data_IF_703432787676
#
_entry.id   IF_703432787676
#
_cell.length_a   1.000
_cell.length_b   1.000
_cell.length_c   1.000
_cell.angle_alpha   90.00
_cell.angle_beta   90.00
_cell.angle_gamma   90.00
#
_symmetry.space_group_name_H-M   'P 1'
#
loop_
_entity.id
_entity.type
_entity.pdbx_description
1 polymer ?
#
# COMPACT_ATOMS: atom_id res chain seq x y z
N UNK A 1 -17.05 -21.56 0.94
CA UNK A 1 -17.20 -20.50 0.63
C UNK A 1 -16.01 -20.42 -0.70
N UNK A 2 -16.58 -19.12 -1.77
CA UNK A 2 -15.37 -19.25 -2.40
C UNK A 2 -14.69 -18.39 -2.15
N UNK A 3 -13.37 -19.06 -2.14
CA UNK A 3 -12.10 -18.02 -1.40
C UNK A 3 -12.26 -16.87 -2.89
N UNK A 4 -12.19 -15.68 -2.23
CA UNK A 4 -12.05 -14.17 -2.94
C UNK A 4 -11.19 -14.81 -4.46
N UNK A 5 -12.28 -14.94 -5.32
CA UNK A 5 -11.65 -14.97 -6.92
C UNK A 5 -10.30 -14.25 -7.06
N UNK A 6 -8.98 -14.38 -7.13
CA UNK A 6 -8.06 -14.15 -7.79
C UNK A 6 -7.77 -12.33 -8.37
N UNK A 7 -8.81 -11.98 -9.43
CA UNK A 7 -8.68 -10.72 -9.60
C UNK A 7 -9.64 -9.80 -8.65
N UNK A 8 -10.41 -10.19 -6.96
CA UNK A 8 -10.76 -9.14 -6.31
C UNK A 8 -9.66 -8.48 -5.89
N UNK A 9 -8.89 -9.46 -5.39
CA UNK A 9 -7.54 -9.00 -4.53
C UNK A 9 -6.70 -8.00 -5.12
N UNK A 10 -6.24 -7.92 -6.47
CA UNK A 10 -5.78 -6.79 -7.00
C UNK A 10 -6.49 -5.84 -6.95
N UNK A 11 -7.31 -6.14 -7.60
CA UNK A 11 -8.53 -4.71 -7.72
C UNK A 11 -8.63 -4.54 -6.83
N UNK A 12 -8.85 -5.18 -5.25
CA UNK A 12 -8.65 -4.02 -3.90
C UNK A 12 -7.47 -3.54 -3.74
N UNK A 13 -6.13 -4.01 -4.38
CA UNK A 13 -5.43 -3.09 -3.83
C UNK A 13 -4.91 -1.85 -4.87
N UNK A 14 -5.47 -2.18 -5.89
CA UNK A 14 -5.48 -1.09 -6.95
C UNK A 14 -6.40 -0.22 -6.12
N UNK A 15 -7.03 -0.35 -5.43
CA UNK A 15 -8.50 1.17 -5.18
C UNK A 15 -7.85 2.28 -3.85
N UNK A 16 -7.14 3.46 -4.90
CA UNK A 16 -6.71 4.54 -4.07
C UNK A 16 -7.69 3.99 -2.21
N UNK A 17 -9.27 3.81 -1.98
CA UNK A 17 -9.69 3.71 -0.73
C UNK A 17 -8.76 3.18 0.02
N UNK A 18 -8.51 1.63 -0.52
CA UNK A 18 -7.90 0.59 0.32
C UNK A 18 -6.13 0.98 0.64
N UNK A 19 -5.69 1.84 -0.14
CA UNK A 19 -4.63 2.52 0.02
C UNK A 19 -5.14 3.31 1.26
N UNK A 20 -5.61 4.01 1.35
CA UNK A 20 -6.24 5.44 2.72
C UNK A 20 -6.17 4.36 3.89
N UNK A 21 -6.74 3.79 3.91
CA UNK A 21 -7.75 2.73 4.91
C UNK A 21 -6.63 1.63 5.77
N UNK A 22 -5.92 1.21 4.47
CA UNK A 22 -4.66 0.98 5.52
C UNK A 22 -3.46 1.65 5.92
N UNK A 23 -2.96 2.73 5.22
CA UNK A 23 -2.58 3.88 5.94
C UNK A 23 -3.35 4.56 7.55
N UNK A 24 -4.20 4.57 7.42
CA UNK A 24 -5.11 5.07 8.69
C UNK A 24 -4.94 4.03 9.79
N UNK A 25 -5.25 2.90 9.48
CA UNK A 25 -5.53 1.49 10.04
C UNK A 25 -3.79 1.20 10.93
N UNK A 26 -2.77 1.22 10.27
CA UNK A 26 -1.46 1.06 11.08
C UNK A 26 -1.19 0.57 11.87
N UNK A 27 -1.48 1.44 13.60
CA UNK A 27 -1.52 1.27 14.73
C UNK A 27 -2.18 -0.64 15.23
N UNK A 28 -1.66 -0.83 16.13
CA UNK A 28 -2.01 -2.20 16.49
C UNK A 28 -3.21 -2.10 17.37
N UNK A 29 -3.62 -0.52 18.01
CA UNK A 29 -4.81 -0.30 18.98
C UNK A 29 -5.55 -0.54 17.95
N UNK A 30 -5.99 -0.45 16.32
CA UNK A 30 -6.87 -0.38 15.69
C UNK A 30 -7.88 1.35 15.80
N UNK A 31 -8.51 1.13 14.67
CA UNK A 31 -9.81 2.42 14.92
C UNK A 31 -11.09 2.03 14.70
N UNK A 32 -11.87 2.93 15.35
CA UNK A 32 -13.77 2.52 14.93
C UNK A 32 -13.96 2.23 13.14
N UNK A 33 -14.62 2.45 12.42
CA UNK A 33 -15.31 2.67 11.02
C UNK A 33 -15.36 4.75 10.73
N UNK A 34 -16.24 4.84 12.64
CA UNK A 34 -16.24 6.46 12.82
C UNK A 34 -14.95 7.19 12.33
N UNK A 35 -13.95 6.43 13.11
CA UNK A 35 -12.69 6.91 13.22
C UNK A 35 -11.62 6.96 11.74
N UNK A 36 -11.84 6.03 11.06
CA UNK A 36 -11.75 5.51 9.83
C UNK A 36 -11.99 7.16 8.49
N UNK A 37 -13.13 6.45 8.81
CA UNK A 37 -13.71 7.81 8.15
C UNK A 37 -13.52 9.36 8.15
N UNK A 38 -13.29 9.76 9.66
CA UNK A 38 -12.68 10.69 10.14
C UNK A 38 -11.31 10.86 9.00
N UNK A 39 -10.01 10.24 9.25
CA UNK A 39 -8.92 10.51 8.86
C UNK A 39 -8.94 10.00 7.25
N UNK A 40 -9.89 9.06 6.68
CA UNK A 40 -9.31 8.80 5.39
C UNK A 40 -10.35 9.91 4.45
N UNK A 41 -11.29 11.08 5.17
CA UNK A 41 -12.44 11.49 4.64
C UNK A 41 -13.42 10.27 4.03
N UNK A 42 -13.48 9.73 3.67
CA UNK A 42 -14.16 8.81 3.02
C UNK A 42 -15.62 8.34 4.14
N UNK A 43 -16.47 8.52 3.49
CA UNK A 43 -17.84 8.59 3.97
C UNK A 43 -18.54 7.24 4.65
N UNK A 44 -18.64 7.25 5.67
CA UNK A 44 -19.01 6.26 7.01
C UNK A 44 -19.92 5.17 5.92
N UNK A 45 -20.94 5.38 5.36
CA UNK A 45 -21.44 4.50 4.37
C UNK A 45 -20.85 3.53 3.57
N UNK A 46 -19.88 4.18 2.81
CA UNK A 46 -18.55 3.69 1.66
C UNK A 46 -17.78 2.59 2.39
N UNK A 47 -17.77 2.66 3.80
CA UNK A 47 -16.70 2.14 4.29
C UNK A 47 -16.61 0.83 4.85
N UNK A 48 -18.12 0.42 5.17
CA UNK A 48 -18.57 -0.67 5.20
C UNK A 48 -18.19 -1.74 4.81
N UNK A 49 -18.60 -1.92 3.37
CA UNK A 49 -18.45 -2.60 2.42
C UNK A 49 -16.62 -2.72 2.12
N UNK A 50 -16.21 -1.66 1.92
CA UNK A 50 -14.97 -1.82 2.04
C UNK A 50 -14.08 -2.58 2.57
N UNK A 51 -14.63 -2.11 3.98
CA UNK A 51 -14.04 -2.94 5.91
C UNK A 51 -13.86 -4.14 5.14
N UNK A 52 -15.06 -4.90 4.96
CA UNK A 52 -15.69 -6.11 4.92
C UNK A 52 -14.77 -7.03 4.03
N UNK A 53 -14.38 -6.61 3.03
CA UNK A 53 -13.92 -7.02 1.73
C UNK A 53 -11.91 -7.23 2.30
N UNK A 54 -11.83 -6.21 3.03
CA UNK A 54 -10.03 -5.52 3.10
C UNK A 54 -10.23 -7.20 4.20
N UNK A 55 -11.03 -7.11 5.37
CA UNK A 55 -11.34 -8.46 6.04
C UNK A 55 -11.41 -9.47 5.64
N UNK A 56 -11.82 -10.08 4.52
CA UNK A 56 -12.22 -11.22 3.65
C UNK A 56 -10.79 -11.53 3.09
N UNK A 57 -10.34 -10.46 2.76
CA UNK A 57 -8.89 -10.62 1.82
C UNK A 57 -7.46 -10.27 2.83
N UNK A 58 -7.48 -10.30 4.28
CA UNK A 58 -6.56 -10.98 6.06
C UNK A 58 -5.94 -9.19 5.61
N UNK A 59 -6.89 -8.20 5.08
CA UNK A 59 -6.06 -6.56 4.93
C UNK A 59 -6.34 -6.21 6.41
N UNK A 60 -7.20 -6.85 7.13
CA UNK A 60 -7.97 -5.95 8.28
C UNK A 60 -8.46 -7.19 9.21
N UNK A 61 -8.02 -6.57 10.33
CA UNK A 61 -8.27 -7.54 11.45
C UNK A 61 -8.99 -6.73 12.19
N UNK A 62 -10.11 -7.33 13.32
CA UNK A 62 -10.38 -7.05 14.57
C UNK A 62 -9.47 -6.78 15.95
N UNK A 63 -8.90 -6.11 16.66
CA UNK A 63 -8.09 -6.26 17.34
C UNK A 63 -8.78 -5.44 18.67
N UNK A 64 -10.03 -5.11 18.67
CA UNK A 64 -10.91 -5.17 19.77
C UNK A 64 -12.43 -4.56 19.28
N UNK A 65 -13.03 -4.97 20.30
CA UNK A 65 -14.25 -4.91 20.29
C UNK A 65 -14.87 -4.00 21.57
N UNK A 66 -15.88 -3.02 21.79
CA UNK A 66 -16.47 -2.55 22.75
C UNK A 66 -17.71 -2.16 22.41
N UNK A 67 -18.83 -2.26 23.43
CA UNK A 67 -20.13 -2.37 23.19
C UNK A 67 -20.43 -1.09 23.66
N UNK A 68 -21.25 -0.16 22.39
CA UNK A 68 -21.81 1.27 22.77
C UNK A 68 -23.36 1.13 22.69
N UNK A 69 -23.73 1.30 24.15
CA UNK A 69 -25.13 0.86 24.17
C UNK A 69 -26.01 -0.46 23.68
N UNK A 70 -26.48 -0.68 22.25
CA UNK A 70 -27.26 -2.02 21.96
C UNK A 70 -26.18 -2.05 21.02
N UNK A 71 -25.16 -1.63 20.60
CA UNK A 71 -24.06 -1.88 19.06
C UNK A 71 -22.81 -2.40 19.82
N UNK A 72 -22.34 -3.33 18.72
CA UNK A 72 -20.96 -3.61 18.75
C UNK A 72 -19.88 -2.58 17.85
N UNK A 73 -19.07 -2.28 18.70
CA UNK A 73 -17.97 -1.14 17.87
C UNK A 73 -16.73 -2.03 17.66
N UNK A 74 -16.41 -2.34 16.69
CA UNK A 74 -15.40 -2.82 16.21
C UNK A 74 -14.10 -2.08 15.88
N UNK A 75 -12.43 -2.04 16.20
CA UNK A 75 -11.52 -1.48 16.12
C UNK A 75 -11.16 -2.48 15.02
N UNK A 76 -10.60 -2.13 14.15
CA UNK A 76 -9.57 -2.72 12.52
C UNK A 76 -8.21 -2.18 12.40
N UNK A 77 -7.35 -2.80 12.58
CA UNK A 77 -5.83 -2.68 12.26
C UNK A 77 -5.70 -3.74 11.02
N UNK A 78 -4.42 -2.94 10.27
CA UNK A 78 -3.48 -3.71 9.11
C UNK A 78 -2.18 -3.93 9.94
N UNK A 79 -1.93 -3.50 10.67
CA UNK A 79 -0.55 -3.74 11.74
C UNK A 79 0.26 -5.18 11.84
N UNK A 80 -0.95 -6.59 11.32
CA UNK A 80 -0.41 -7.64 11.16
C UNK A 80 0.20 -7.53 9.83
N UNK A 81 0.32 -6.64 8.49
CA UNK A 81 0.50 -7.19 7.26
C UNK A 81 2.30 -6.39 7.59
N UNK A 82 2.55 -5.88 8.23
CA UNK A 82 4.35 -5.34 8.69
C UNK A 82 4.53 -6.08 9.55
N UNK A 83 4.80 -7.38 10.23
CA UNK A 83 5.11 -8.56 10.67
C UNK A 83 6.27 -8.74 10.18
N UNK A 84 7.08 -8.08 10.07
CA UNK A 84 8.40 -7.98 9.76
C UNK A 84 9.65 -8.29 11.00
N UNK A 85 10.64 -8.30 11.14
CA UNK A 85 11.80 -8.88 12.63
C UNK A 85 11.28 -7.76 13.61
N UNK A 86 11.31 -7.87 14.38
CA UNK A 86 11.36 -6.70 15.54
C UNK A 86 12.76 -5.62 15.24
N UNK A 87 13.28 -5.64 14.67
CA UNK A 87 14.72 -4.61 14.14
C UNK A 87 14.19 -3.90 13.11
N UNK A 88 13.93 -4.87 11.77
CA UNK A 88 13.70 -4.66 10.56
C UNK A 88 11.91 -3.48 10.95
N UNK A 89 11.23 -4.15 11.69
CA UNK A 89 10.32 -3.46 11.87
C UNK A 89 10.27 -2.06 12.62
N UNK A 90 11.41 -2.02 13.76
CA UNK A 90 11.82 -0.78 13.97
C UNK A 90 12.57 0.14 13.37
N UNK A 91 13.52 -0.26 12.19
CA UNK A 91 13.88 0.54 11.37
C UNK A 91 12.95 1.37 10.07
N UNK A 92 11.54 0.46 10.02
CA UNK A 92 10.42 0.75 9.36
C UNK A 92 9.69 2.22 10.12
N UNK A 93 9.16 1.88 11.32
CA UNK A 93 8.68 2.66 12.42
C UNK A 93 9.58 4.05 12.42
N UNK A 94 10.83 4.15 12.53
CA UNK A 94 11.69 5.08 12.83
C UNK A 94 11.47 6.09 11.32
N UNK A 95 10.81 5.46 10.29
CA UNK A 95 10.93 6.22 8.84
C UNK A 95 9.97 7.75 8.62
N UNK A 96 8.75 7.12 9.70
CA UNK A 96 7.76 8.22 9.44
C UNK A 96 7.17 8.45 8.04
N UNK A 97 6.86 7.06 7.17
CA UNK A 97 6.99 7.09 5.70
C UNK A 97 4.86 6.58 5.47
N UNK A 98 4.40 6.90 4.46
CA UNK A 98 2.86 6.30 4.03
C UNK A 98 3.34 5.65 3.09
N UNK A 99 3.61 4.27 3.33
CA UNK A 99 4.05 3.51 2.64
C UNK A 99 3.50 2.15 2.92
N UNK A 100 2.90 1.68 2.43
CA UNK A 100 2.03 0.18 2.76
C UNK A 100 3.42 -1.14 2.54
N UNK A 101 3.99 -1.13 3.47
CA UNK A 101 4.84 -2.29 3.71
C UNK A 101 4.01 -3.82 3.88
N UNK A 102 4.34 -4.89 3.72
CA UNK A 102 4.00 -6.04 3.54
C UNK A 102 4.79 -6.90 3.71
N UNK A 103 4.88 -7.31 5.10
CA UNK A 103 5.97 -8.59 5.67
C UNK A 103 6.23 -9.65 5.13
N UNK A 104 7.25 -10.04 4.81
CA UNK A 104 7.58 -11.68 4.51
C UNK A 104 6.56 -12.40 4.88
N UNK A 105 6.59 -12.50 6.24
CA UNK A 105 5.56 -13.62 6.67
C UNK A 105 3.75 -13.59 6.42
N UNK A 106 3.36 -12.36 6.25
CA UNK A 106 2.29 -12.03 5.23
C UNK A 106 2.34 -12.71 4.10
N UNK A 107 3.18 -12.02 3.07
CA UNK A 107 3.41 -12.71 1.96
C UNK A 107 3.56 -14.11 1.77
N UNK A 108 3.87 -15.13 2.98
CA UNK A 108 4.38 -16.27 2.36
C UNK A 108 2.47 -17.16 2.63
N UNK A 109 1.73 -16.34 3.48
CA UNK A 109 1.05 -17.21 3.62
C UNK A 109 -0.13 -16.70 2.05
N UNK A 110 -0.12 -15.87 1.74
CA UNK A 110 -0.78 -14.95 0.40
C UNK A 110 -0.03 -14.85 -0.64
N UNK A 111 0.94 -15.95 -1.49
CA UNK A 111 1.51 -15.43 -2.27
C UNK A 111 0.88 -15.63 -3.68
N UNK A 112 -0.23 -16.38 -4.03
CA UNK A 112 -1.02 -16.14 -5.42
C UNK A 112 -1.21 -14.86 -5.18
N UNK A 113 -2.19 -14.82 -4.49
CA UNK A 113 -2.99 -13.16 -4.45
C UNK A 113 -1.58 -12.21 -4.72
N UNK A 114 -0.58 -12.47 -4.08
CA UNK A 114 0.60 -11.44 -3.91
C UNK A 114 1.16 -11.15 -6.03
N UNK A 115 1.38 -12.34 -6.23
CA UNK A 115 1.53 -12.70 -7.53
C UNK A 115 0.84 -11.84 -8.35
N UNK A 116 -0.77 -12.00 -8.49
CA UNK A 116 -1.70 -10.96 -9.48
C UNK A 116 -1.23 -9.84 -8.99
N UNK A 117 -1.42 -9.61 -8.32
CA UNK A 117 -1.14 -8.09 -7.71
C UNK A 117 0.21 -7.60 -8.57
N UNK A 118 1.64 -7.85 -8.37
CA UNK A 118 2.47 -7.93 -9.20
C UNK A 118 2.20 -8.28 -10.66
N UNK A 119 1.57 -8.55 -11.43
CA UNK A 119 1.11 -9.26 -12.57
C UNK A 119 -0.01 -7.87 -12.78
N UNK A 120 -0.63 -7.32 -12.22
CA UNK A 120 -1.59 -6.02 -12.41
C UNK A 120 -0.76 -5.08 -12.49
N UNK A 121 0.22 -4.60 -11.88
CA UNK A 121 0.78 -3.60 -11.48
C UNK A 121 1.67 -3.50 -12.85
N UNK A 122 2.32 -4.88 -12.98
CA UNK A 122 3.34 -4.90 -14.37
C UNK A 122 2.75 -4.33 -15.56
N UNK A 123 1.58 -4.86 -15.98
CA UNK A 123 -0.04 -4.71 -16.61
C UNK A 123 -0.42 -3.15 -17.19
N UNK A 124 -0.53 -2.71 -15.71
CA UNK A 124 -0.72 -1.14 -16.12
C UNK A 124 0.44 0.04 -16.06
N UNK A 125 1.65 -0.91 -15.72
CA UNK A 125 2.81 -0.07 -16.35
C UNK A 125 3.39 -0.06 -17.50
N UNK A 126 2.97 -1.85 -18.31
CA UNK A 126 3.12 -1.62 -19.93
C UNK A 126 2.37 -1.18 -20.46
N UNK A 127 0.99 -0.66 -20.36
CA UNK A 127 -0.11 -0.43 -20.48
C UNK A 127 0.19 1.55 -20.94
N UNK A 128 0.80 1.94 -20.20
CA UNK A 128 0.65 3.57 -20.05
C UNK A 128 1.90 4.00 -20.38
N UNK A 129 3.19 2.54 -20.81
CA UNK A 129 4.28 2.88 -20.95
C UNK A 129 4.03 3.10 -22.81
N UNK A 130 3.50 1.70 -23.31
CA UNK A 130 3.04 1.72 -24.82
C UNK A 130 1.97 2.81 -25.08
N UNK A 131 1.38 3.77 -24.62
CA UNK A 131 0.17 4.71 -24.65
C UNK A 131 1.25 5.88 -25.02
N UNK A 132 1.98 6.25 -24.36
CA UNK A 132 2.91 7.31 -23.90
C UNK A 132 4.30 7.06 -25.23
N UNK A 133 4.52 6.19 -25.28
CA UNK A 133 5.68 5.56 -26.41
C UNK A 133 5.10 5.96 -27.62
N UNK A 134 3.71 5.67 -27.99
CA UNK A 134 3.30 5.40 -29.27
C UNK A 134 2.36 6.62 -29.95
N UNK A 135 1.82 7.11 -28.55
CA UNK A 135 0.77 8.23 -29.00
C UNK A 135 0.80 9.57 -28.42
N UNK A 136 1.84 9.44 -27.46
CA UNK A 136 2.56 11.29 -26.94
C UNK A 136 3.63 11.15 -28.03
N UNK A 137 4.04 12.20 -27.74
CA UNK A 137 5.45 12.78 -28.07
C UNK A 137 6.75 12.61 -27.23
N UNK A 138 7.44 11.31 -27.80
CA UNK A 138 8.58 10.95 -26.69
C UNK A 138 8.88 11.55 -25.85
N UNK A 139 9.58 12.91 -26.60
CA UNK A 139 10.09 13.46 -25.88
C UNK A 139 9.89 14.84 -24.58
N UNK A 140 8.17 14.23 -24.38
CA UNK A 140 7.59 14.98 -23.33
C UNK A 140 6.88 14.27 -22.16
N UNK A 141 7.49 12.62 -22.61
CA UNK A 141 6.59 11.74 -21.61
C UNK A 141 7.43 11.79 -20.17
N UNK A 142 6.26 11.66 -19.09
CA UNK A 142 6.46 11.35 -17.50
C UNK A 142 7.18 10.09 -17.70
N UNK A 143 7.24 9.16 -18.25
CA UNK A 143 7.62 7.70 -18.05
C UNK A 143 8.69 7.57 -18.68
N UNK A 144 9.47 6.75 -17.47
CA UNK A 144 10.77 6.11 -17.89
C UNK A 144 10.94 5.17 -17.25
N UNK A 145 11.64 3.99 -17.97
CA UNK A 145 12.15 3.30 -17.28
C UNK A 145 13.91 2.97 -16.81
N UNK A 146 13.67 2.48 -15.76
CA UNK A 146 15.71 2.48 -15.29
C UNK A 146 15.65 0.82 -14.72
N UNK A 147 16.85 0.51 -14.64
CA UNK A 147 17.14 -0.59 -13.93
C UNK A 147 18.71 -0.81 -13.64
N UNK A 148 19.02 -1.56 -12.76
CA UNK A 148 21.06 -1.59 -12.44
C UNK A 148 20.58 -2.85 -11.63
N UNK A 149 21.69 -3.20 -12.00
CA UNK A 149 22.78 -4.57 -11.10
C UNK A 149 23.52 -4.69 -10.44
N UNK A 150 23.68 -4.54 -9.35
CA UNK A 150 24.22 -3.78 -7.75
C UNK A 150 24.76 -5.22 -6.98
N UNK A 151 26.29 -5.37 -7.11
CA UNK A 151 26.98 -6.03 -5.43
C UNK A 151 26.70 -5.61 -4.49
N UNK A 152 25.68 -6.10 -3.85
CA UNK A 152 25.59 -5.36 -2.23
C UNK A 152 25.72 -7.06 -1.34
N UNK A 153 26.22 -6.71 0.02
CA UNK A 153 25.86 -6.91 1.09
C UNK A 153 24.69 -7.13 1.57
N UNK A 154 24.27 -7.95 2.47
CA UNK A 154 23.12 -8.43 2.97
C UNK A 154 22.84 -6.95 4.31
N UNK A 155 23.68 -6.43 4.41
CA UNK A 155 23.80 -4.78 5.04
C UNK A 155 23.14 -3.37 4.11
N UNK A 156 23.76 -4.02 3.17
CA UNK A 156 23.56 -3.10 2.03
C UNK A 156 22.44 -2.75 0.97
N UNK A 157 21.88 -3.94 1.27
CA UNK A 157 20.49 -4.28 0.57
C UNK A 157 19.34 -3.78 1.69
N UNK A 158 19.59 -4.05 2.83
CA UNK A 158 18.62 -3.48 3.98
C UNK A 158 18.61 -2.06 4.02
N UNK A 159 20.05 -1.40 4.29
CA UNK A 159 19.79 0.11 3.93
C UNK A 159 19.14 0.39 2.49
N UNK A 160 19.56 0.40 1.13
CA UNK A 160 19.24 0.44 0.08
C UNK A 160 17.50 0.40 0.48
N UNK A 161 16.93 -0.61 0.98
CA UNK A 161 15.41 -0.89 1.02
C UNK A 161 14.95 0.92 1.98
N UNK A 162 15.78 0.86 3.12
CA UNK A 162 15.62 2.16 3.78
C UNK A 162 15.59 3.41 2.96
N UNK A 163 16.79 3.45 2.59
CA UNK A 163 16.87 4.95 1.82
C UNK A 163 15.71 5.27 0.72
N UNK A 164 15.31 4.06 -0.11
CA UNK A 164 14.28 4.40 -0.74
C UNK A 164 12.38 4.01 -0.57
N UNK A 165 12.41 3.79 0.83
CA UNK A 165 11.19 4.04 1.17
C UNK A 165 11.16 5.77 2.09
N UNK A 166 12.89 5.90 2.87
CA UNK A 166 12.64 7.36 2.76
C UNK A 166 12.59 8.14 1.78
N UNK A 167 13.12 7.87 0.38
CA UNK A 167 12.68 8.98 -0.32
C UNK A 167 11.53 9.03 -0.52
N UNK A 168 11.21 7.77 -0.66
CA UNK A 168 9.32 8.00 -1.51
C UNK A 168 8.33 8.98 -0.51
N UNK A 169 8.59 7.90 0.80
CA UNK A 169 7.90 8.74 1.99
C UNK A 169 7.96 10.02 1.90
N UNK A 170 8.91 10.70 1.52
CA UNK A 170 9.23 11.77 1.94
C UNK A 170 8.51 13.11 0.69
N UNK A 171 8.14 12.35 -0.72
CA UNK A 171 8.58 12.88 -2.01
C UNK A 171 7.30 13.78 -2.04
N UNK A 172 5.82 13.41 -1.25
CA UNK A 172 4.93 14.33 -1.54
C UNK A 172 5.17 15.94 -0.14
N UNK A 173 5.95 15.75 0.53
CA UNK A 173 6.66 16.93 1.64
C UNK A 173 7.29 17.77 0.47
N UNK A 174 8.68 16.58 -0.18
CA UNK A 174 9.27 17.85 -1.01
C UNK A 174 8.33 17.92 -2.12
N UNK A 175 7.90 18.02 -2.01
CA UNK A 175 7.14 18.37 -3.40
C UNK A 175 7.15 20.06 -3.57
N UNK A 176 8.27 19.97 -4.59
CA UNK A 176 8.57 22.07 -4.81
C UNK A 176 7.49 22.84 -4.89
N UNK A 177 5.88 22.12 -5.44
CA UNK A 177 4.81 23.25 -5.51
C UNK A 177 3.79 22.94 -4.93
N UNK A 178 4.06 22.51 -3.27
CA UNK A 178 3.04 21.89 -2.71
C UNK A 178 1.30 22.15 -2.95
N UNK A 179 1.63 23.46 -2.98
CA UNK A 179 0.23 24.23 -3.38
C UNK A 179 -0.38 23.84 -4.66
N UNK A 180 0.44 23.64 -6.00
CA UNK A 180 -0.13 23.15 -6.92
C UNK A 180 -2.06 23.03 -7.16
N UNK A 181 -2.35 23.11 -8.04
CA UNK A 181 -3.84 22.64 -8.67
C UNK A 181 -4.10 21.54 -9.52
N UNK A 182 -2.74 21.95 -10.27
CA UNK A 182 -2.48 20.16 -11.13
C UNK A 182 -1.84 19.32 -10.71
N UNK A 183 -2.09 18.97 -9.40
CA UNK A 183 -1.52 17.78 -8.80
C UNK A 183 -1.84 16.11 -9.55
N UNK A 184 -0.85 15.74 -10.09
CA UNK A 184 -1.32 14.20 -10.91
C UNK A 184 -0.95 13.43 -9.65
N UNK A 185 -1.85 11.76 -9.69
CA UNK A 185 -1.27 10.88 -9.21
C UNK A 185 0.16 10.00 -9.55
N UNK A 186 1.34 9.99 -9.22
CA UNK A 186 2.14 9.46 -9.96
C UNK A 186 2.27 7.55 -9.31
N UNK A 187 2.23 7.05 -10.27
CA UNK A 187 2.83 5.55 -9.77
C UNK A 187 3.84 4.53 -9.91
N UNK A 188 4.44 4.26 -9.08
CA UNK A 188 5.77 3.87 -8.49
C UNK A 188 5.61 2.40 -8.80
N UNK A 189 6.50 1.95 -9.47
CA UNK A 189 7.07 0.16 -9.37
C UNK A 189 8.42 0.17 -9.12
N UNK A 190 8.38 -0.81 -7.94
CA UNK A 190 10.22 -0.93 -7.57
C UNK A 190 10.29 -2.62 -7.64
N UNK A 191 10.93 -3.20 -8.21
CA UNK A 191 10.74 -4.63 -8.21
C UNK A 191 12.57 -5.35 -8.31
N UNK A 192 12.65 -6.08 -6.43
CA UNK A 192 14.18 -6.80 -6.50
C UNK A 192 14.02 -8.09 -6.18
N UNK A 193 15.02 -8.25 -7.20
CA UNK A 193 15.24 -10.01 -7.02
C UNK A 193 17.00 -10.52 -7.10
N UNK A 194 17.06 -11.51 -6.61
CA UNK A 194 18.09 -12.22 -6.70
C UNK A 194 18.09 -13.45 -7.59
#
# INVERSE_FOLDING_TARGET
>A
MPKNTLAQFAKLMADPKVAAILKATKSKTGLTTKQISAQTKIPNNQLYYTINKMQDADLLTIVNQVQVKNLTENFYSSAHLSHETPQELADLDGLDTDLTDISGTWTQAHVQQVLQWIMLLNHDFTEAYQEEMTRKQPDKSAIFFSNAILNLSAAGEHQLRLDLIKLLGDAEKNDPDPQSTDKRQVKLLIEKWQ
#
